data_IF_052778774014
#
_entry.id   IF_052778774014
#
_cell.length_a   1.000
_cell.length_b   1.000
_cell.length_c   1.000
_cell.angle_alpha   90.00
_cell.angle_beta   90.00
_cell.angle_gamma   90.00
#
_symmetry.space_group_name_H-M   'P 1'
#
loop_
_entity.id
_entity.type
_entity.pdbx_description
1 polymer ?
#
# COMPACT_ATOMS: atom_id res chain seq x y z
N UNK A 1 11.34 7.64 -23.35
CA UNK A 1 11.76 7.68 -21.80
C UNK A 1 9.94 7.98 -21.25
N UNK A 2 9.43 8.74 -21.21
CA UNK A 2 8.79 8.82 -20.71
C UNK A 2 7.45 7.45 -20.25
N UNK A 3 6.81 7.06 -21.33
CA UNK A 3 6.03 5.92 -21.67
C UNK A 3 6.76 4.78 -20.76
N UNK A 4 8.01 4.25 -20.50
CA UNK A 4 8.67 3.57 -19.78
C UNK A 4 8.83 3.78 -18.20
N UNK A 5 9.08 4.80 -18.41
CA UNK A 5 8.31 5.47 -16.45
C UNK A 5 7.26 5.12 -15.94
N UNK A 6 6.56 5.91 -16.72
CA UNK A 6 4.78 4.61 -16.56
C UNK A 6 4.51 3.94 -16.45
N UNK A 7 4.91 2.65 -17.32
CA UNK A 7 4.69 1.09 -17.26
C UNK A 7 5.00 0.89 -15.61
N UNK A 8 6.49 1.01 -15.34
CA UNK A 8 6.94 0.72 -14.38
C UNK A 8 6.22 1.30 -13.04
N UNK A 9 5.68 2.32 -13.46
CA UNK A 9 4.85 3.24 -12.31
C UNK A 9 3.79 2.42 -11.72
N UNK A 10 2.78 2.39 -13.27
CA UNK A 10 1.34 1.41 -13.27
C UNK A 10 2.13 -0.18 -12.40
N UNK A 11 2.89 -0.54 -13.07
CA UNK A 11 3.50 -2.01 -12.49
C UNK A 11 3.17 -2.03 -10.80
N UNK A 12 4.02 -1.00 -10.28
CA UNK A 12 4.41 -0.63 -9.06
C UNK A 12 2.87 -0.58 -8.21
N UNK A 13 1.96 0.19 -8.88
CA UNK A 13 0.81 0.16 -8.09
C UNK A 13 0.25 -1.05 -8.15
N UNK A 14 0.32 -1.95 -9.08
CA UNK A 14 -0.86 -2.50 -9.55
C UNK A 14 -0.12 -3.88 -8.37
N UNK A 15 1.01 -4.02 -8.01
CA UNK A 15 1.50 -5.15 -7.62
C UNK A 15 1.12 -4.77 -5.77
N UNK A 16 1.37 -3.03 -5.53
CA UNK A 16 1.26 -2.81 -4.32
C UNK A 16 0.07 -2.89 -3.79
N UNK A 17 -1.26 -2.74 -4.46
CA UNK A 17 -2.46 -3.29 -4.45
C UNK A 17 -3.15 -4.31 -4.31
N UNK A 18 -2.12 -5.43 -5.59
CA UNK A 18 -2.60 -6.83 -5.09
C UNK A 18 -2.24 -7.05 -3.69
N UNK A 19 -0.93 -7.06 -2.94
CA UNK A 19 -0.43 -7.37 -1.56
C UNK A 19 -0.79 -7.03 -0.66
N UNK A 20 -1.87 -5.74 -1.03
CA UNK A 20 -2.79 -5.32 0.57
C UNK A 20 -3.95 -5.68 0.17
N UNK A 21 -3.98 -6.10 -0.73
CA UNK A 21 -5.30 -7.33 -1.00
C UNK A 21 -5.44 -8.79 -0.08
N UNK A 22 -4.62 -8.99 -0.92
CA UNK A 22 -4.01 -10.24 -0.05
C UNK A 22 -3.49 -10.16 1.25
N UNK A 23 -3.06 -9.35 2.06
CA UNK A 23 -2.69 -9.40 3.16
C UNK A 23 -4.26 -9.19 4.23
N UNK A 24 -4.81 -8.16 3.31
CA UNK A 24 -5.89 -7.91 3.87
C UNK A 24 -7.17 -8.73 4.15
N UNK A 25 -7.01 -10.04 3.06
CA UNK A 25 -8.00 -11.12 2.78
C UNK A 25 -7.37 -12.36 4.26
N UNK A 26 -6.21 -12.25 4.48
CA UNK A 26 -5.24 -12.75 5.22
C UNK A 26 -5.63 -12.50 7.28
N UNK A 27 -5.88 -10.76 7.22
CA UNK A 27 -5.38 -10.34 7.99
C UNK A 27 -7.49 -10.49 8.93
N UNK A 28 -8.49 -9.94 8.06
CA UNK A 28 -9.51 -9.64 8.27
C UNK A 28 -10.43 -10.14 7.49
N UNK A 29 -9.89 -11.23 6.63
CA UNK A 29 -10.92 -12.46 5.99
C UNK A 29 -11.38 -11.54 4.49
N UNK A 30 -11.46 -12.16 3.62
CA UNK A 30 -11.78 -12.22 2.34
C UNK A 30 -12.82 -11.24 1.50
N UNK A 31 -12.43 -9.75 1.04
CA UNK A 31 -13.01 -9.18 0.44
C UNK A 31 -13.15 -7.91 1.30
N UNK A 32 -12.52 -7.75 2.91
CA UNK A 32 -12.49 -7.36 3.44
C UNK A 32 -11.82 -5.43 2.86
N UNK A 33 -11.01 -5.79 2.25
CA UNK A 33 -9.67 -4.35 1.85
C UNK A 33 -10.83 -4.25 0.41
N UNK A 34 -11.24 -5.02 0.09
CA UNK A 34 -12.02 -4.28 -1.49
C UNK A 34 -13.08 -3.50 -0.82
N UNK A 35 -13.56 -3.79 0.03
CA UNK A 35 -15.27 -3.29 0.40
C UNK A 35 -14.63 -1.58 1.17
N UNK A 36 -13.35 -1.95 1.78
CA UNK A 36 -12.45 -0.47 2.34
C UNK A 36 -12.14 0.46 1.26
N UNK A 37 -11.57 -0.44 0.25
CA UNK A 37 -10.91 0.65 -1.15
C UNK A 37 -12.41 1.21 -1.78
N UNK A 38 -13.55 0.53 -1.86
CA UNK A 38 -14.91 0.69 -2.39
C UNK A 38 -14.97 1.91 -1.44
N UNK A 39 -15.24 2.15 -0.37
CA UNK A 39 -15.98 3.03 1.15
C UNK A 39 -14.88 4.25 0.49
N UNK A 40 -13.38 4.18 0.27
CA UNK A 40 -12.73 4.94 0.22
C UNK A 40 -12.84 5.90 -1.22
N UNK A 41 -13.12 5.19 -1.76
CA UNK A 41 -12.89 6.17 -3.22
C UNK A 41 -14.49 6.62 -3.21
N UNK A 42 -15.72 6.30 -2.56
CA UNK A 42 -16.98 6.87 -2.67
C UNK A 42 -17.14 7.79 -1.70
N UNK A 43 -15.94 7.97 -1.19
CA UNK A 43 -15.83 9.09 0.10
C UNK A 43 -15.11 9.94 -0.22
N UNK A 44 -14.00 10.04 -1.20
CA UNK A 44 -12.46 10.43 -1.73
C UNK A 44 -12.42 10.90 -2.92
N UNK A 45 -13.26 9.95 -3.78
CA UNK A 45 -12.92 9.97 -5.02
C UNK A 45 -11.79 9.08 -5.90
N UNK A 46 -10.93 8.62 -4.79
CA UNK A 46 -9.65 8.15 -5.29
C UNK A 46 -9.38 6.60 -4.26
N UNK A 47 -8.63 5.77 -5.45
CA UNK A 47 -8.13 4.79 -4.37
C UNK A 47 -6.80 5.21 -3.34
N UNK A 48 -7.82 4.50 -2.52
CA UNK A 48 -6.45 4.69 -0.76
C UNK A 48 -5.04 4.36 -1.28
N UNK A 49 -5.26 3.27 -2.37
CA UNK A 49 -3.65 2.67 -2.91
C UNK A 49 -2.81 3.69 -3.70
N UNK A 50 -3.76 4.32 -4.61
CA UNK A 50 -3.18 5.42 -4.72
C UNK A 50 -2.83 6.76 -4.35
N UNK A 51 -3.68 7.10 -3.03
CA UNK A 51 -3.37 8.21 -2.29
C UNK A 51 -2.37 7.53 -1.18
N UNK A 52 -1.69 6.31 -1.25
CA UNK A 52 -0.57 6.02 -0.53
C UNK A 52 0.78 6.93 -1.16
N UNK A 53 0.74 7.30 -2.09
CA UNK A 53 1.74 7.96 -2.49
C UNK A 53 1.56 9.59 -3.05
N UNK A 54 0.70 9.77 -2.60
CA UNK A 54 0.40 11.23 -2.97
C UNK A 54 -0.01 12.24 -1.52
N UNK A 55 -0.61 11.07 -0.84
CA UNK A 55 -0.97 11.74 0.89
C UNK A 55 -1.24 10.87 1.64
N UNK A 56 -0.60 9.69 1.71
CA UNK A 56 -0.47 8.72 2.87
C UNK A 56 -1.19 8.83 3.80
N UNK A 57 -0.76 10.11 4.38
CA UNK A 57 -1.42 10.28 6.16
C UNK A 57 -3.11 10.06 5.77
N UNK A 58 -3.60 10.38 5.16
CA UNK A 58 -4.79 10.56 4.68
C UNK A 58 -5.43 9.10 5.05
N UNK A 59 -4.72 8.41 4.10
CA UNK A 59 -4.90 6.37 4.39
C UNK A 59 -4.60 6.08 5.66
N UNK A 60 -3.81 6.36 6.36
CA UNK A 60 -3.31 5.59 7.38
C UNK A 60 -4.67 6.49 8.50
N UNK A 61 -5.50 7.38 8.90
CA UNK A 61 -6.06 8.13 9.74
C UNK A 61 -7.57 7.68 9.36
N UNK A 62 -7.86 7.80 8.12
CA UNK A 62 -8.69 6.71 8.00
C UNK A 62 -8.81 5.23 8.03
N UNK A 63 -7.87 4.77 7.59
CA UNK A 63 -7.59 2.77 8.18
C UNK A 63 -7.54 3.06 9.72
N UNK A 64 -6.98 3.52 10.03
CA UNK A 64 -7.34 3.55 11.35
C UNK A 64 -8.84 3.49 12.49
N UNK A 65 -8.94 5.01 12.13
CA UNK A 65 -10.81 4.81 12.18
C UNK A 65 -11.38 3.57 11.12
N UNK A 66 -11.29 3.59 10.43
CA UNK A 66 -12.18 1.87 10.14
C UNK A 66 -12.06 0.82 10.47
N UNK A 67 -10.64 0.67 10.50
CA UNK A 67 -10.22 -0.54 11.19
C UNK A 67 -10.29 -0.78 12.83
N UNK A 68 -10.62 0.36 13.34
CA UNK A 68 -10.99 0.45 15.09
C UNK A 68 -9.83 0.21 15.60
N UNK A 69 -8.36 1.13 15.10
CA UNK A 69 -7.47 1.31 16.02
C UNK A 69 -5.99 0.89 15.19
N UNK A 70 -4.97 1.41 15.06
CA UNK A 70 -3.83 1.08 14.70
C UNK A 70 -3.02 -0.13 14.47
N UNK A 71 -3.28 -1.24 15.45
CA UNK A 71 -2.94 -2.87 15.80
C UNK A 71 -3.25 -3.32 14.72
N UNK A 72 -4.79 -2.99 13.74
CA UNK A 72 -4.83 -3.94 12.54
C UNK A 72 -4.24 -3.02 11.54
N UNK A 73 -4.02 -1.75 11.69
CA UNK A 73 -3.36 -1.20 10.17
C UNK A 73 -1.63 -1.82 10.34
N UNK A 74 -0.83 -2.30 11.37
CA UNK A 74 -0.08 -2.68 11.51
C UNK A 74 0.18 -4.21 11.06
N UNK A 75 -0.62 -4.76 11.09
CA UNK A 75 -1.05 -6.22 11.28
C UNK A 75 -1.07 -6.23 9.26
N UNK A 76 -1.96 -5.67 8.94
CA UNK A 76 -2.22 -5.37 7.79
C UNK A 76 -0.53 -4.85 6.79
N UNK A 77 0.25 -3.44 7.30
CA UNK A 77 1.25 -3.43 7.02
C UNK A 77 2.59 -4.50 6.95
N UNK A 78 2.70 -4.96 8.23
CA UNK A 78 3.33 -6.38 8.01
C UNK A 78 3.33 -7.56 7.12
N UNK A 79 2.16 -7.40 7.34
CA UNK A 79 2.00 -8.77 6.39
C UNK A 79 1.65 -8.26 4.35
N UNK A 80 1.94 -7.09 3.98
CA UNK A 80 1.88 -6.75 2.89
C UNK A 80 3.14 -6.27 2.49
N UNK A 81 4.16 -5.84 3.65
CA UNK A 81 5.61 -5.45 3.50
C UNK A 81 6.56 -6.37 3.82
N UNK A 82 6.30 -7.20 4.80
CA UNK A 82 7.05 -7.82 5.68
C UNK A 82 8.24 -6.95 6.37
N UNK A 83 9.11 -7.72 7.04
CA UNK A 83 9.70 -7.11 7.50
C UNK A 83 10.14 -5.80 7.81
N UNK A 84 10.36 -5.58 6.66
CA UNK A 84 10.50 -3.72 6.53
C UNK A 84 9.38 -2.81 6.88
N UNK A 85 8.21 -3.49 7.35
CA UNK A 85 7.25 -2.02 7.55
C UNK A 85 7.01 -1.36 8.22
N UNK A 86 7.90 -1.39 9.17
CA UNK A 86 8.23 -0.30 10.76
C UNK A 86 8.68 1.25 9.68
N UNK A 87 9.90 0.85 9.21
CA UNK A 87 9.66 2.43 8.50
C UNK A 87 8.70 2.63 7.57
N UNK A 88 7.91 1.67 6.47
CA UNK A 88 7.14 2.22 6.16
C UNK A 88 6.04 2.80 6.77
N UNK A 89 5.38 2.51 7.91
CA UNK A 89 4.38 3.10 9.00
C UNK A 89 5.09 4.11 9.09
N UNK A 90 6.20 4.27 9.48
CA UNK A 90 6.53 5.64 10.12
C UNK A 90 6.55 6.69 9.10
N UNK A 91 7.17 6.54 7.48
CA UNK A 91 6.93 7.08 6.69
C UNK A 91 5.56 7.38 6.07
N UNK A 92 4.36 6.80 5.74
CA UNK A 92 3.19 6.85 6.03
C UNK A 92 3.03 7.94 6.86
N UNK A 93 2.72 7.81 8.01
CA UNK A 93 2.41 8.66 9.77
C UNK A 93 2.99 10.40 9.17
N UNK A 94 4.34 10.14 8.37
CA UNK A 94 4.97 11.60 8.14
C UNK A 94 4.68 12.07 6.99
N UNK A 95 3.71 11.63 6.62
CA UNK A 95 3.12 12.10 5.14
C UNK A 95 4.28 11.96 3.66
N UNK A 96 5.10 10.78 3.99
CA UNK A 96 6.15 11.11 2.96
C UNK A 96 6.05 10.04 1.95
N UNK A 97 4.91 10.97 1.20
CA UNK A 97 4.43 9.62 -0.40
C UNK A 97 5.90 9.56 -1.01
N UNK A 98 7.10 10.04 -0.90
CA UNK A 98 7.87 9.82 -1.65
C UNK A 98 8.96 8.69 -1.60
N UNK A 99 8.94 8.44 -0.24
CA UNK A 99 9.63 7.30 1.13
C UNK A 99 8.84 6.07 0.28
N UNK A 100 7.20 6.40 0.42
CA UNK A 100 6.61 5.25 0.66
C UNK A 100 6.37 4.68 -1.01
N UNK A 101 6.83 5.51 -1.87
CA UNK A 101 6.88 5.07 -3.41
C UNK A 101 8.26 4.19 -3.54
N UNK A 102 9.60 4.55 -2.98
CA UNK A 102 10.80 4.27 -3.38
C UNK A 102 10.58 2.93 -2.20
N UNK A 103 9.78 2.32 -1.10
CA UNK A 103 9.79 1.57 -0.71
C UNK A 103 9.34 0.47 -1.71
N UNK A 104 8.21 0.52 -2.16
CA UNK A 104 7.41 -0.22 -3.10
C UNK A 104 7.85 -0.88 -4.37
N UNK A 105 8.87 0.28 -4.64
CA UNK A 105 9.44 0.29 -5.82
C UNK A 105 10.73 -0.41 -5.73
N UNK A 106 11.24 -0.64 -4.89
CA UNK A 106 12.26 -1.44 -4.45
C UNK A 106 12.22 -2.68 -3.69
N UNK A 107 11.01 -2.60 -3.25
CA UNK A 107 10.41 -4.12 -3.01
C UNK A 107 9.44 -4.94 -3.99
N UNK A 108 9.46 -4.39 -5.42
CA UNK A 108 9.04 -4.80 -6.87
C UNK A 108 10.31 -4.72 -7.71
N UNK A 109 11.16 -4.51 -7.74
CA UNK A 109 12.48 -4.36 -8.32
C UNK A 109 13.28 -5.53 -7.90
N UNK A 110 13.23 -5.83 -6.07
CA UNK A 110 14.06 -6.91 -5.88
C UNK A 110 13.58 -8.27 -6.06
N UNK A 111 12.31 -8.82 -6.61
CA UNK A 111 11.64 -9.75 -7.40
C UNK A 111 12.14 -10.16 -8.51
N UNK A 112 12.41 -8.81 -9.64
CA UNK A 112 13.08 -9.07 -11.00
C UNK A 112 14.48 -9.81 -10.91
N UNK A 113 15.07 -9.59 -9.63
CA UNK A 113 16.51 -9.89 -9.38
C UNK A 113 16.64 -11.29 -9.33
N UNK A 114 15.91 -11.64 -8.83
CA UNK A 114 15.64 -12.95 -7.93
C UNK A 114 15.46 -14.42 -8.68
N UNK A 115 14.59 -13.81 -10.18
CA UNK A 115 14.42 -15.06 -11.14
C UNK A 115 15.22 -15.00 -11.99
N UNK A 116 16.37 -14.40 -12.00
CA UNK A 116 17.61 -14.54 -12.60
C UNK A 116 18.59 -15.43 -12.44
N UNK A 117 18.76 -16.29 -11.46
CA UNK A 117 19.58 -17.65 -11.36
C UNK A 117 19.43 -18.84 -11.59
#
# INVERSE_FOLDING_TARGET
MEAQNVEIALDVYKATRRKFIEAGDAVFGPGFLSMTEYYFMKKKGHSPFAMLFSEPRIVYDEWVWMFKGEEPVRKLLEKAAGPGYMPLLEDIMRNDGVRVWNTFYNMASSRTTAVAI
#
